data_IF_263711959050
#
_entry.id   IF_263711959050
#
_cell.length_a   1.000
_cell.length_b   1.000
_cell.length_c   1.000
_cell.angle_alpha   90.00
_cell.angle_beta   90.00
_cell.angle_gamma   90.00
#
_symmetry.space_group_name_H-M   'P 1'
#
loop_
_entity.id
_entity.type
_entity.pdbx_description
1 polymer ?
#
# COMPACT_ATOMS: atom_id res chain seq x y z
N UNK A 1 9.24 3.48 21.34
CA UNK A 1 9.06 4.12 20.54
C UNK A 1 10.29 4.71 19.68
N UNK A 2 10.97 4.80 19.06
CA UNK A 2 11.75 6.33 18.73
C UNK A 2 11.09 7.43 18.76
N UNK A 3 11.60 8.43 18.82
CA UNK A 3 11.15 10.14 18.86
C UNK A 3 10.74 9.85 17.19
N UNK A 4 11.41 9.46 16.11
CA UNK A 4 11.12 10.02 14.77
C UNK A 4 9.92 8.59 14.31
N UNK A 5 9.53 7.33 15.03
CA UNK A 5 8.41 6.74 14.69
C UNK A 5 6.83 7.40 15.19
N UNK A 6 7.44 8.04 16.48
CA UNK A 6 5.86 8.97 17.38
C UNK A 6 5.61 10.17 16.21
N UNK A 7 6.46 11.30 15.96
CA UNK A 7 6.24 12.15 15.06
C UNK A 7 5.41 11.70 14.01
N UNK A 8 6.50 10.47 12.81
CA UNK A 8 5.68 10.41 12.02
C UNK A 8 4.23 9.53 11.81
N UNK A 9 3.57 8.91 13.45
CA UNK A 9 2.56 8.33 13.69
C UNK A 9 1.76 9.49 14.19
N UNK A 10 2.01 10.48 14.33
CA UNK A 10 1.18 11.76 14.53
C UNK A 10 0.84 12.41 14.00
N UNK A 11 1.87 12.23 12.55
CA UNK A 11 1.57 13.53 11.23
C UNK A 11 1.26 12.69 10.16
N UNK A 12 1.71 10.93 10.15
CA UNK A 12 1.56 10.59 8.42
C UNK A 12 0.39 9.91 8.61
N UNK A 13 -0.35 9.54 9.54
CA UNK A 13 -1.48 8.73 9.61
C UNK A 13 -2.60 9.70 9.89
N UNK A 14 -2.30 10.54 10.36
CA UNK A 14 -3.53 11.71 10.49
C UNK A 14 -4.55 11.97 9.34
N UNK A 15 -5.83 11.67 9.41
CA UNK A 15 -6.72 11.96 8.52
C UNK A 15 -7.46 12.97 7.91
N UNK A 16 -7.94 13.81 8.57
CA UNK A 16 -7.71 15.57 8.45
C UNK A 16 -7.32 16.56 9.10
N UNK A 17 -7.63 17.52 8.26
CA UNK A 17 -6.85 18.89 8.90
C UNK A 17 -6.81 19.27 10.36
N UNK A 18 -7.85 19.17 10.85
CA UNK A 18 -8.12 19.60 12.35
C UNK A 18 -6.98 18.62 12.95
N UNK A 19 -7.32 17.66 12.79
CA UNK A 19 -5.86 16.62 13.58
C UNK A 19 -5.15 17.15 12.94
N UNK A 20 -4.66 17.44 11.81
CA UNK A 20 -2.93 17.42 11.65
C UNK A 20 -2.26 18.62 12.48
N UNK A 21 -3.31 19.71 12.27
CA UNK A 21 -2.87 20.82 12.93
C UNK A 21 -2.54 21.02 14.57
N UNK A 22 -3.42 20.39 15.54
CA UNK A 22 -3.80 20.13 16.24
C UNK A 22 -2.30 19.34 17.20
N UNK A 23 -1.82 18.07 16.32
CA UNK A 23 -0.50 17.04 16.22
C UNK A 23 0.57 17.78 16.04
N UNK A 24 0.75 18.84 15.18
CA UNK A 24 1.08 19.52 15.05
C UNK A 24 2.15 20.21 16.10
N UNK A 25 0.65 20.76 16.49
CA UNK A 25 1.10 22.25 17.45
C UNK A 25 1.76 21.47 18.76
N UNK A 26 1.23 20.28 19.14
CA UNK A 26 1.36 19.49 20.61
C UNK A 26 2.84 18.74 19.72
N UNK A 27 3.53 18.41 18.96
CA UNK A 27 4.79 18.01 18.76
C UNK A 27 5.53 19.39 19.07
N UNK A 28 5.13 20.52 18.08
CA UNK A 28 6.32 21.58 17.90
C UNK A 28 6.23 22.08 19.18
N UNK A 29 5.71 21.83 20.60
CA UNK A 29 5.50 22.42 21.98
C UNK A 29 6.46 21.67 22.56
N UNK A 30 6.43 20.05 22.30
CA UNK A 30 6.99 19.30 22.89
C UNK A 30 8.93 19.04 22.73
N UNK A 31 8.95 19.66 21.37
CA UNK A 31 10.06 19.56 21.00
C UNK A 31 10.72 21.53 20.18
N UNK A 32 10.14 22.20 21.22
CA UNK A 32 10.30 23.54 20.52
C UNK A 32 11.72 23.91 21.35
N UNK A 33 12.88 22.94 22.15
CA UNK A 33 14.30 23.55 22.04
C UNK A 33 14.79 22.34 21.24
N UNK A 34 14.41 21.72 20.31
CA UNK A 34 15.41 20.76 19.53
C UNK A 34 14.31 21.63 17.82
N UNK A 35 15.61 22.27 17.69
CA UNK A 35 15.74 22.42 15.96
C UNK A 35 15.46 21.86 15.20
N UNK A 36 16.36 20.58 15.17
CA UNK A 36 16.19 19.68 14.17
C UNK A 36 14.77 18.44 14.19
N UNK A 37 14.55 18.66 15.58
CA UNK A 37 13.12 17.82 15.40
C UNK A 37 11.98 18.54 15.15
N UNK A 38 12.24 20.31 15.47
CA UNK A 38 10.94 21.01 15.00
C UNK A 38 10.92 21.66 13.24
N UNK A 39 12.23 21.36 12.94
CA UNK A 39 12.22 21.15 11.08
C UNK A 39 11.88 20.00 10.47
N UNK A 40 12.12 19.07 11.13
CA UNK A 40 11.48 17.95 10.91
C UNK A 40 9.39 17.60 11.01
N UNK A 41 9.07 18.35 11.72
CA UNK A 41 7.66 18.06 12.55
C UNK A 41 7.22 19.26 11.21
N UNK A 42 7.78 20.06 10.63
CA UNK A 42 6.90 21.92 9.99
C UNK A 42 7.66 20.95 8.67
N UNK A 43 8.13 20.35 7.94
CA UNK A 43 8.41 19.51 6.96
C UNK A 43 7.41 18.25 6.58
N UNK A 44 6.51 17.82 7.84
CA UNK A 44 6.15 16.61 7.64
C UNK A 44 4.69 17.23 7.78
N UNK A 45 5.04 17.96 8.39
CA UNK A 45 2.96 19.10 8.51
C UNK A 45 2.79 19.24 6.90
N UNK A 46 4.07 20.29 5.98
CA UNK A 46 3.49 20.48 5.53
C UNK A 46 3.27 19.71 3.98
N UNK A 47 4.83 18.64 4.20
CA UNK A 47 3.85 17.77 2.97
C UNK A 47 2.59 17.02 3.49
N UNK A 48 2.17 16.61 4.67
CA UNK A 48 0.46 15.94 4.89
C UNK A 48 -0.43 16.76 4.67
N UNK A 49 -0.27 18.46 4.61
CA UNK A 49 -1.03 19.11 4.58
C UNK A 49 -1.54 19.42 3.04
N UNK A 50 -0.73 19.07 2.38
CA UNK A 50 -0.51 19.23 0.70
C UNK A 50 -0.80 17.82 0.05
N UNK A 51 -0.89 17.08 1.06
CA UNK A 51 -2.00 15.46 0.07
C UNK A 51 -3.36 15.96 1.12
N UNK A 52 -3.95 16.15 2.01
CA UNK A 52 -5.10 16.43 2.59
C UNK A 52 -5.46 17.41 1.60
N UNK A 53 -5.05 18.51 1.31
CA UNK A 53 -5.89 19.36 0.39
C UNK A 53 -6.34 19.42 -0.62
N UNK A 54 -5.80 17.73 -1.31
CA UNK A 54 -5.89 17.69 -2.68
C UNK A 54 -6.28 16.40 -2.70
N UNK A 55 -7.51 15.68 -1.57
CA UNK A 55 -8.09 14.40 -1.07
C UNK A 55 -7.24 13.55 -1.23
N UNK A 56 -5.55 12.93 -1.02
CA UNK A 56 -4.69 11.97 -1.80
C UNK A 56 -4.21 11.84 0.01
N UNK A 57 -3.88 10.53 0.20
CA UNK A 57 -3.47 9.40 1.02
C UNK A 57 -2.22 8.97 0.28
N UNK A 58 -1.29 8.73 1.67
CA UNK A 58 0.12 8.06 1.49
C UNK A 58 -0.03 6.81 2.21
N UNK A 59 -0.17 5.63 1.44
CA UNK A 59 -0.44 4.55 1.40
C UNK A 59 1.27 3.66 1.29
N UNK A 60 1.63 3.11 2.73
CA UNK A 60 2.61 2.51 2.93
C UNK A 60 2.38 0.85 2.20
N UNK A 61 3.79 0.58 1.40
CA UNK A 61 3.19 -0.90 0.72
C UNK A 61 4.35 -1.29 0.98
N UNK A 62 3.86 -3.06 1.32
CA UNK A 62 4.89 -4.17 1.38
C UNK A 62 5.10 -4.90 0.29
N UNK A 63 6.16 -5.40 -0.17
CA UNK A 63 6.34 -6.41 -1.03
C UNK A 63 7.00 -7.41 -0.72
N UNK A 64 6.60 -8.73 -1.32
CA UNK A 64 7.54 -10.07 -1.26
C UNK A 64 7.20 -10.96 -2.64
N UNK A 65 8.28 -11.59 -2.23
CA UNK A 65 8.64 -12.56 -3.68
C UNK A 65 7.90 -13.97 -3.19
N UNK A 66 7.43 -14.72 -4.37
CA UNK A 66 6.05 -15.87 -4.21
C UNK A 66 7.49 -17.03 -3.72
N UNK A 67 8.79 -17.30 -4.15
CA UNK A 67 10.33 -18.07 -3.34
C UNK A 67 10.24 -17.24 -1.79
N UNK A 68 10.03 -16.23 -1.41
CA UNK A 68 9.90 -15.82 -0.43
C UNK A 68 9.21 -14.80 0.55
N UNK A 69 7.98 -15.84 0.38
CA UNK A 69 7.03 -15.24 1.04
C UNK A 69 6.65 -14.75 2.26
N UNK A 70 7.63 -15.14 3.11
CA UNK A 70 7.52 -14.98 4.52
C UNK A 70 8.72 -13.36 4.93
N UNK A 71 9.43 -13.22 4.07
CA UNK A 71 10.39 -11.80 4.01
C UNK A 71 9.48 -10.58 3.49
N UNK A 72 8.92 -9.92 4.66
CA UNK A 72 8.26 -8.41 4.07
C UNK A 72 8.97 -7.47 3.51
N UNK A 73 9.53 -6.94 2.47
CA UNK A 73 10.21 -6.23 2.31
C UNK A 73 9.20 -4.60 1.88
N UNK A 74 9.36 -3.30 3.38
CA UNK A 74 9.04 -2.24 3.10
C UNK A 74 9.53 -2.03 1.36
N UNK A 75 8.64 -1.82 0.68
CA UNK A 75 8.50 -0.55 -0.45
C UNK A 75 8.65 0.94 -0.77
N UNK A 76 8.56 1.47 0.40
CA UNK A 76 8.03 2.77 0.74
C UNK A 76 6.46 2.87 0.93
N UNK A 77 6.54 4.37 0.09
CA UNK A 77 4.92 4.73 -0.04
C UNK A 77 4.24 4.65 -0.93
N UNK A 78 3.33 5.06 -1.90
CA UNK A 78 2.66 5.29 -2.48
C UNK A 78 1.19 6.49 -2.38
N UNK A 79 0.98 7.33 -3.22
CA UNK A 79 0.12 8.07 -3.01
C UNK A 79 -0.96 7.79 -3.57
N UNK A 80 -2.27 7.68 -2.73
CA UNK A 80 -3.79 7.38 -3.59
C UNK A 80 -4.75 8.56 -3.37
N UNK A 81 -5.87 8.15 -3.65
CA UNK A 81 -6.85 8.89 -3.13
C UNK A 81 -7.12 8.48 -1.83
N UNK A 82 -8.17 9.45 -1.15
CA UNK A 82 -8.42 8.53 0.13
C UNK A 82 -8.95 7.35 -0.01
N UNK A 83 -9.16 6.65 1.16
CA UNK A 83 -9.64 5.48 0.90
C UNK A 83 -9.58 4.24 -0.18
N UNK A 84 -9.21 4.64 -1.34
CA UNK A 84 -8.65 4.20 -2.70
C UNK A 84 -8.23 2.61 -2.17
N UNK A 85 -8.83 1.45 -2.85
CA UNK A 85 -8.34 0.18 -2.87
C UNK A 85 -6.51 0.45 -3.69
N UNK A 86 -5.62 -0.42 -2.90
CA UNK A 86 -4.12 -1.18 -3.49
C UNK A 86 -4.85 -1.44 -5.56
N UNK A 87 -5.82 -2.04 -5.33
CA UNK A 87 -6.72 -2.90 -6.72
C UNK A 87 -7.27 -1.69 -7.26
N UNK A 88 -7.63 -0.70 -7.12
CA UNK A 88 -8.12 0.35 -7.66
C UNK A 88 -7.45 1.72 -8.02
N UNK A 89 -6.27 1.74 -7.13
CA UNK A 89 -5.19 2.56 -7.42
C UNK A 89 -4.87 2.27 -9.04
N UNK A 90 -4.18 0.46 -9.26
CA UNK A 90 -3.54 0.09 -10.31
C UNK A 90 -4.05 0.27 -11.03
N UNK A 91 -5.38 -0.13 -11.34
CA UNK A 91 -6.30 0.15 -12.57
C UNK A 91 -6.03 1.56 -13.51
N UNK A 92 -5.75 2.28 -12.35
CA UNK A 92 -5.31 3.62 -12.80
C UNK A 92 -4.20 4.05 -13.78
N UNK A 93 -3.42 2.82 -13.53
CA UNK A 93 -1.72 2.75 -14.26
C UNK A 93 -1.99 2.16 -15.89
N UNK A 94 -2.94 1.30 -16.01
CA UNK A 94 -2.75 0.44 -17.36
C UNK A 94 -4.14 0.35 -18.37
N UNK A 95 -4.82 0.34 -19.36
CA UNK A 95 -6.23 0.05 -19.22
C UNK A 95 -6.41 -1.53 -18.92
N UNK A 96 -6.85 -1.79 -18.38
CA UNK A 96 -7.39 -3.36 -17.93
C UNK A 96 -8.79 -3.68 -18.16
N UNK A 97 -8.47 -5.18 -18.17
CA UNK A 97 -10.09 -5.83 -17.93
C UNK A 97 -9.93 -6.41 -17.42
N UNK A 98 -10.82 -7.09 -17.29
CA UNK A 98 -11.29 -8.33 -15.53
C UNK A 98 -11.51 -9.64 -16.97
N UNK A 99 -10.88 -10.58 -15.96
CA UNK A 99 -10.80 -12.23 -16.59
C UNK A 99 -11.26 -12.88 -15.74
N UNK A 100 -12.19 -13.98 -15.59
CA UNK A 100 -12.96 -14.99 -14.60
C UNK A 100 -11.68 -15.74 -14.03
N UNK A 101 -11.19 -15.83 -13.22
CA UNK A 101 -10.59 -16.93 -12.64
C UNK A 101 -11.26 -18.39 -12.58
N UNK A 102 -12.77 -18.24 -12.20
CA UNK A 102 -13.25 -19.89 -11.55
C UNK A 102 -12.90 -20.13 -10.39
N UNK A 103 -12.06 -19.42 -9.58
CA UNK A 103 -12.08 -19.64 -8.03
C UNK A 103 -12.81 -18.77 -6.99
N UNK A 104 -13.43 -19.44 -5.90
CA UNK A 104 -14.22 -18.91 -5.25
C UNK A 104 -13.75 -17.87 -4.50
N UNK A 105 -12.31 -18.05 -4.28
CA UNK A 105 -11.90 -16.52 -3.08
C UNK A 105 -10.30 -15.79 -3.87
N UNK A 106 -10.48 -16.02 -5.48
CA UNK A 106 -10.20 -15.05 -6.37
C UNK A 106 -10.64 -14.83 -7.54
N UNK A 107 -12.02 -14.30 -7.37
CA UNK A 107 -12.75 -14.39 -8.57
C UNK A 107 -12.60 -13.53 -9.64
N UNK A 108 -12.14 -12.69 -9.39
CA UNK A 108 -11.46 -11.86 -11.01
C UNK A 108 -9.83 -11.75 -10.76
N UNK A 109 -8.95 -11.84 -12.14
CA UNK A 109 -7.97 -11.36 -12.45
C UNK A 109 -8.29 -10.13 -13.13
N UNK A 110 -7.32 -9.64 -13.10
CA UNK A 110 -7.34 -7.99 -13.99
C UNK A 110 -6.06 -8.05 -15.11
N UNK A 111 -6.27 -7.98 -16.05
CA UNK A 111 -5.49 -8.53 -17.21
C UNK A 111 -5.19 -7.29 -17.86
N UNK A 112 -4.04 -6.53 -18.45
CA UNK A 112 -3.66 -5.04 -18.74
C UNK A 112 -3.46 -5.85 -20.22
N UNK A 113 -4.38 -5.03 -21.11
CA UNK A 113 -4.41 -4.57 -22.71
C UNK A 113 -2.70 -4.81 -23.03
N UNK A 114 -2.25 -4.01 -22.43
CA UNK A 114 -0.17 -3.58 -22.85
C UNK A 114 -0.04 -4.14 -21.34
N UNK A 115 0.73 -4.90 -21.36
CA UNK A 115 2.29 -5.21 -20.31
C UNK A 115 2.01 -4.21 -19.58
N UNK A 116 2.46 -3.78 -18.47
CA UNK A 116 2.96 -2.24 -18.24
C UNK A 116 4.22 -2.40 -16.98
N UNK A 117 5.26 -1.61 -16.65
CA UNK A 117 5.86 -1.51 -15.69
C UNK A 117 5.47 -1.18 -14.53
N UNK A 118 5.31 -2.20 -13.07
CA UNK A 118 5.05 -1.28 -11.82
C UNK A 118 6.29 -1.90 -10.43
N UNK A 119 7.21 -1.32 -9.70
CA UNK A 119 8.11 -1.38 -8.82
C UNK A 119 8.97 -1.96 -9.62
N UNK A 120 9.37 -1.23 -10.94
CA UNK A 120 10.60 -1.85 -11.70
C UNK A 120 10.29 -2.91 -12.38
N UNK A 121 9.29 -3.33 -12.60
CA UNK A 121 8.90 -5.01 -12.98
C UNK A 121 7.69 -5.13 -14.21
N UNK A 122 8.14 -5.38 -15.31
CA UNK A 122 6.97 -5.58 -16.13
C UNK A 122 6.12 -6.63 -16.11
N UNK A 123 4.98 -6.53 -16.05
CA UNK A 123 3.67 -7.00 -15.78
C UNK A 123 2.63 -7.15 -16.20
N UNK A 124 2.01 -8.39 -16.48
CA UNK A 124 0.95 -8.50 -17.48
C UNK A 124 -0.65 -7.96 -16.54
N UNK A 125 -0.78 -8.19 -15.59
CA UNK A 125 -1.79 -8.14 -14.74
C UNK A 125 -1.61 -8.49 -13.08
N UNK A 126 -2.51 -8.28 -12.54
CA UNK A 126 -2.61 -8.69 -11.12
C UNK A 126 -3.95 -9.27 -10.53
N UNK A 127 -4.15 -10.12 -9.45
CA UNK A 127 -5.09 -10.53 -9.09
C UNK A 127 -5.28 -9.88 -7.72
N UNK A 128 -6.76 -9.01 -7.74
CA UNK A 128 -6.61 -8.24 -6.17
C UNK A 128 -7.13 -9.15 -4.94
N UNK A 129 -6.80 -8.73 -3.58
CA UNK A 129 -7.38 -9.19 -2.72
C UNK A 129 -7.37 -8.15 -1.56
N UNK A 130 -8.63 -8.24 -0.76
CA UNK A 130 -8.94 -6.99 0.36
C UNK A 130 -7.86 -7.30 1.74
N UNK A 131 -8.03 -6.36 1.84
CA UNK A 131 -7.31 -6.25 3.18
C UNK A 131 -8.18 -6.52 4.61
N UNK A 132 -7.54 -7.22 5.31
CA UNK A 132 -7.88 -7.75 7.10
C UNK A 132 -7.60 -6.77 7.82
N UNK A 133 -7.59 -6.91 9.48
CA UNK A 133 -7.86 -6.43 10.26
C UNK A 133 -6.41 -5.59 10.89
N UNK A 134 -5.24 -6.44 10.06
CA UNK A 134 -3.71 -5.54 10.71
C UNK A 134 -2.92 -6.21 9.60
N UNK A 135 -1.60 -5.95 9.39
CA UNK A 135 -1.15 -6.28 8.78
C UNK A 135 -0.37 -7.55 8.43
N UNK A 136 -0.40 -8.02 9.66
CA UNK A 136 0.01 -10.03 10.27
C UNK A 136 -0.86 -10.54 9.16
N UNK A 137 -2.48 -10.29 9.28
CA UNK A 137 -3.28 -11.04 9.06
C UNK A 137 -3.95 -10.43 7.10
N UNK A 138 -3.60 -9.78 6.87
CA UNK A 138 -3.58 -9.28 5.30
C UNK A 138 -2.47 -9.73 4.67
N UNK A 139 -0.86 -10.15 5.13
CA UNK A 139 0.00 -10.94 4.66
C UNK A 139 -0.99 -12.40 4.87
N UNK A 140 -1.45 -12.84 5.80
CA UNK A 140 -1.26 -14.11 6.14
C UNK A 140 -3.28 -14.67 4.69
N UNK A 141 -3.83 -13.32 4.32
CA UNK A 141 -4.54 -13.49 3.24
C UNK A 141 -3.81 -13.68 2.22
N UNK A 142 -2.88 -12.63 2.17
CA UNK A 142 -2.49 -12.61 0.47
C UNK A 142 -1.30 -13.78 0.43
N UNK A 143 -0.76 -14.96 1.37
CA UNK A 143 -0.12 -16.09 1.36
C UNK A 143 -1.36 -17.09 0.75
N UNK A 144 -2.31 -16.97 1.43
CA UNK A 144 -3.40 -18.03 1.04
C UNK A 144 -3.84 -18.51 -0.17
N UNK A 145 -3.70 -16.79 -0.88
CA UNK A 145 -4.49 -16.35 -2.31
C UNK A 145 -3.62 -16.94 -3.11
N UNK A 146 -1.93 -16.38 -3.01
CA UNK A 146 -1.47 -16.81 -3.57
C UNK A 146 -0.65 -18.08 -4.04
N UNK A 147 -0.99 -19.17 -2.60
CA UNK A 147 -0.52 -20.64 -2.55
C UNK A 147 -1.79 -21.41 -3.26
N UNK A 148 -2.96 -20.68 -3.32
CA UNK A 148 -4.46 -21.40 -3.94
C UNK A 148 -3.97 -21.28 -5.37
N UNK A 149 -3.79 -20.09 -6.22
CA UNK A 149 -3.17 -19.86 -7.50
C UNK A 149 -2.57 -20.66 -7.84
N UNK A 150 -0.87 -20.85 -7.18
CA UNK A 150 -0.22 -21.72 -7.75
C UNK A 150 -0.46 -23.61 -7.98
N UNK A 151 -1.42 -23.93 -6.90
CA UNK A 151 -2.23 -24.99 -7.18
C UNK A 151 -3.30 -25.25 -8.56
N UNK A 152 -3.82 -24.23 -8.47
CA UNK A 152 -4.78 -24.37 -10.19
C UNK A 152 -4.40 -23.72 -10.94
N UNK A 153 -3.32 -22.78 -11.63
CA UNK A 153 -3.27 -22.49 -12.50
C UNK A 153 -1.64 -22.30 -12.62
N UNK A 154 -0.81 -23.39 -12.55
CA UNK A 154 0.24 -23.82 -12.29
C UNK A 154 0.63 -24.22 -13.92
N UNK A 155 0.01 -23.97 -15.34
CA UNK A 155 0.09 -23.55 -16.65
C UNK A 155 0.11 -22.24 -17.09
N UNK A 156 -0.48 -21.91 -16.59
CA UNK A 156 -0.85 -19.92 -17.26
C UNK A 156 -0.07 -18.65 -16.72
N UNK A 157 -0.32 -18.73 -15.53
CA UNK A 157 -0.04 -17.73 -14.79
C UNK A 157 1.22 -17.82 -13.88
N UNK A 158 2.17 -16.96 -14.13
CA UNK A 158 3.70 -17.41 -13.20
C UNK A 158 3.54 -16.19 -12.41
N UNK A 159 3.26 -15.95 -11.11
CA UNK A 159 3.48 -14.92 -10.21
C UNK A 159 4.65 -14.31 -10.21
N UNK A 160 5.22 -13.00 -10.02
CA UNK A 160 6.19 -12.05 -10.15
C UNK A 160 6.70 -11.96 -8.62
N UNK A 161 5.59 -11.67 -7.95
CA UNK A 161 5.59 -10.50 -6.47
C UNK A 161 4.36 -10.62 -6.18
N UNK A 162 4.04 -9.79 -4.71
CA UNK A 162 3.22 -9.45 -4.62
C UNK A 162 2.96 -8.14 -3.66
N UNK A 163 2.32 -7.32 -3.89
CA UNK A 163 2.17 -6.22 -2.71
C UNK A 163 0.85 -6.62 -1.99
N UNK A 164 0.73 -5.62 -0.93
CA UNK A 164 -0.06 -5.32 0.01
C UNK A 164 0.19 -4.13 0.76
N UNK A 165 -0.77 -3.32 1.26
CA UNK A 165 -0.98 -2.68 2.10
C UNK A 165 -2.30 -2.76 3.53
N UNK A 166 -1.76 -2.65 4.79
CA UNK A 166 -2.40 -2.90 5.84
C UNK A 166 -3.96 -2.68 5.64
N UNK A 167 -3.73 -1.63 5.30
CA UNK A 167 -5.89 -0.89 5.21
C UNK A 167 -6.33 -0.86 3.98
N UNK A 168 -6.04 -1.50 2.60
CA UNK A 168 -6.29 -1.02 1.87
C UNK A 168 -5.87 -2.41 0.51
N UNK A 169 -5.83 -3.42 1.40
CA UNK A 169 -5.24 -4.85 0.54
C UNK A 169 -4.62 -4.48 -0.35
N UNK A 170 -4.48 -5.54 -1.57
CA UNK A 170 -3.22 -5.94 -2.56
C UNK A 170 -3.12 -6.61 -3.84
N UNK A 171 -2.13 -6.71 -4.44
CA UNK A 171 -2.25 -7.42 -5.65
C UNK A 171 -1.11 -8.07 -5.50
N UNK A 172 -1.16 -9.50 -6.14
CA UNK A 172 -0.24 -10.57 -6.54
C UNK A 172 -0.02 -10.48 -8.29
N UNK A 173 0.67 -9.89 -8.87
CA UNK A 173 0.89 -9.78 -9.50
C UNK A 173 1.59 -10.78 -10.65
N UNK A 174 1.61 -11.20 -12.43
CA UNK A 174 2.47 -11.96 -13.08
C UNK A 174 2.62 -11.15 -14.11
#
# INVERSE_FOLDING_TARGET
>A
MNANSEINALLYNTTNMNSLSRNSSILLKKYKNNRVKTVMIMNRYKKRKKLLDKGLDLVKIYKYSPNNINTLINTGNITTKRGQSISNYLRGKATMKNEPTGDLFATKMIVAKKPFTFLGQKVNGFIPFDSSSNLKETHAYAKFIGRRLRFKYLNDIKPKFTIFSEKHGGGLFF
#
